data_IF_926924567643
#
_entry.id   IF_926924567643
#
_cell.length_a   1.000
_cell.length_b   1.000
_cell.length_c   1.000
_cell.angle_alpha   90.00
_cell.angle_beta   90.00
_cell.angle_gamma   90.00
#
_symmetry.space_group_name_H-M   'P 1'
#
loop_
_entity.id
_entity.type
_entity.pdbx_description
1 polymer ?
#
# COMPACT_ATOMS: atom_id res chain seq x y z
N UNK A 1 -5.02 -5.32 -2.40
CA UNK A 1 -5.15 -6.00 -1.18
C UNK A 1 -4.58 -7.91 -1.55
N UNK A 2 -4.02 -7.73 -0.63
CA UNK A 2 -3.62 -9.87 -1.07
C UNK A 2 -3.74 -10.33 0.41
N UNK A 3 -3.45 -11.88 -0.14
CA UNK A 3 -3.92 -12.66 1.36
C UNK A 3 -2.69 -13.37 1.01
N UNK A 4 -2.16 -13.35 2.19
CA UNK A 4 -1.01 -14.57 2.81
C UNK A 4 -1.40 -16.27 2.86
N UNK A 5 -0.81 -17.16 2.84
CA UNK A 5 -0.86 -18.26 2.84
C UNK A 5 -1.89 -18.84 4.20
N UNK A 6 -1.32 -17.89 5.43
CA UNK A 6 -2.26 -18.22 6.40
C UNK A 6 -3.56 -17.77 6.59
N UNK A 7 -4.20 -17.12 5.63
CA UNK A 7 -5.63 -16.22 5.57
C UNK A 7 -5.78 -14.75 6.02
N UNK A 8 -4.06 -14.41 6.09
CA UNK A 8 -4.01 -12.94 6.65
C UNK A 8 -4.37 -11.55 5.36
N UNK A 9 -5.06 -10.70 5.09
CA UNK A 9 -5.48 -10.12 4.36
C UNK A 9 -4.79 -8.48 4.59
N UNK A 10 -4.03 -8.29 3.71
CA UNK A 10 -2.79 -6.86 3.72
C UNK A 10 -3.88 -6.32 2.43
N UNK A 11 -3.99 -4.85 2.77
CA UNK A 11 -4.44 -3.54 2.15
C UNK A 11 -4.31 -2.03 3.02
N UNK A 12 -3.88 -1.36 2.07
CA UNK A 12 -3.66 -0.31 2.62
C UNK A 12 -4.24 0.44 2.72
N UNK A 13 -4.34 1.01 3.71
CA UNK A 13 -5.38 2.65 4.18
C UNK A 13 -4.77 3.58 3.77
N UNK A 14 -5.48 3.92 3.04
CA UNK A 14 -5.29 5.05 1.89
C UNK A 14 -5.48 6.42 2.82
N UNK A 15 -6.70 6.73 3.71
CA UNK A 15 -6.69 7.64 4.77
C UNK A 15 -6.05 8.15 5.73
N UNK A 16 -5.07 6.53 5.87
CA UNK A 16 -4.12 6.83 6.79
C UNK A 16 -2.76 6.64 6.60
N UNK A 17 -2.86 6.57 5.41
CA UNK A 17 -1.15 6.58 4.75
C UNK A 17 -0.66 5.00 5.27
N UNK A 18 -1.47 4.25 5.37
CA UNK A 18 -0.91 2.73 6.29
C UNK A 18 -1.23 1.50 5.36
N UNK A 19 -0.06 0.40 5.81
CA UNK A 19 -0.16 -0.76 5.67
C UNK A 19 -1.65 -1.29 6.63
N UNK A 20 -2.54 -1.95 6.57
CA UNK A 20 -3.36 -2.96 7.52
C UNK A 20 -3.00 -4.24 7.44
N UNK A 21 -3.48 -5.35 8.62
CA UNK A 21 -3.46 -6.48 8.31
C UNK A 21 -4.78 -7.18 8.99
N UNK A 22 -5.08 -7.50 8.61
CA UNK A 22 -6.49 -8.16 8.94
C UNK A 22 -6.60 -9.82 8.95
N UNK A 23 -6.34 -10.07 10.47
CA UNK A 23 -6.44 -11.63 10.21
C UNK A 23 -7.14 -12.62 10.27
N UNK A 24 -7.68 -13.73 10.05
CA UNK A 24 -8.73 -14.88 9.65
C UNK A 24 -9.63 -14.26 10.93
N UNK A 25 -9.58 -14.26 12.13
CA UNK A 25 -10.47 -13.59 12.90
C UNK A 25 -10.63 -12.12 13.29
N UNK A 26 -11.12 -11.40 12.16
CA UNK A 26 -11.18 -10.08 11.67
C UNK A 26 -10.52 -9.02 12.16
N UNK A 27 -9.30 -9.67 13.26
CA UNK A 27 -8.30 -8.40 13.74
C UNK A 27 -8.27 -7.53 13.31
N UNK A 28 -7.91 -5.88 13.22
CA UNK A 28 -7.32 -5.60 12.29
C UNK A 28 -6.36 -4.91 12.68
N UNK A 29 -5.05 -4.84 12.20
CA UNK A 29 -3.73 -4.07 12.79
C UNK A 29 -2.88 -3.52 12.06
N UNK A 30 -2.71 -2.05 11.96
CA UNK A 30 -1.86 -1.12 11.00
C UNK A 30 -0.36 -1.90 11.11
N UNK A 31 0.33 -2.31 10.59
CA UNK A 31 1.78 -2.92 10.28
C UNK A 31 2.34 -2.25 9.69
N UNK A 32 2.02 -1.17 8.87
CA UNK A 32 3.18 -0.16 8.91
C UNK A 32 2.44 1.23 8.58
N UNK A 33 2.99 2.69 8.68
CA UNK A 33 2.37 3.41 9.00
C UNK A 33 3.78 4.64 8.16
N UNK A 34 3.56 5.60 6.76
CA UNK A 34 4.39 6.46 6.34
C UNK A 34 3.79 7.23 5.82
N UNK A 35 3.17 8.69 6.19
CA UNK A 35 2.20 9.70 5.65
C UNK A 35 3.03 10.56 4.49
N UNK A 36 4.47 10.53 4.16
CA UNK A 36 4.79 10.97 3.05
C UNK A 36 5.37 9.62 2.08
N UNK A 37 5.52 8.18 2.48
CA UNK A 37 5.92 7.24 1.44
C UNK A 37 4.72 6.39 1.05
N UNK A 38 3.72 6.54 1.51
CA UNK A 38 2.23 5.53 1.87
C UNK A 38 0.86 6.46 1.64
N UNK A 39 1.13 7.32 0.55
CA UNK A 39 0.17 8.24 -0.06
C UNK A 39 -0.64 7.08 -0.63
N UNK A 40 -0.50 6.07 -1.68
CA UNK A 40 -1.53 5.65 -2.58
C UNK A 40 -0.96 4.02 -2.49
N UNK A 41 -0.94 3.10 -1.79
CA UNK A 41 -0.67 2.04 -1.62
C UNK A 41 -1.32 1.26 -3.64
N UNK A 42 -1.23 0.63 -4.34
CA UNK A 42 -2.04 0.59 -4.66
C UNK A 42 -2.03 -1.16 -5.42
N UNK A 43 -0.81 -1.40 -5.49
CA UNK A 43 -0.62 -3.06 -5.91
C UNK A 43 0.44 -3.97 -4.85
N UNK A 44 -0.35 -5.18 -4.72
CA UNK A 44 0.71 -6.12 -4.14
C UNK A 44 0.99 -7.34 -4.32
N UNK A 45 2.10 -7.54 -3.48
CA UNK A 45 2.38 -9.33 -3.83
C UNK A 45 3.42 -9.08 -2.38
N UNK A 46 3.37 -10.78 -2.42
CA UNK A 46 3.68 -12.09 -1.38
C UNK A 46 5.17 -12.61 -2.08
N UNK A 47 5.91 -12.58 -1.62
CA UNK A 47 6.85 -13.35 -2.18
C UNK A 47 6.99 -14.25 -0.66
N UNK A 48 7.67 -15.57 -1.35
CA UNK A 48 7.95 -16.69 -0.64
C UNK A 48 8.94 -16.72 0.45
N UNK A 49 10.08 -15.52 0.67
CA UNK A 49 10.57 -14.93 1.62
C UNK A 49 10.33 -14.28 2.53
N UNK A 50 8.98 -13.83 2.33
CA UNK A 50 7.82 -13.32 3.59
C UNK A 50 8.16 -12.05 3.22
N UNK A 51 8.16 -11.73 1.92
CA UNK A 51 7.84 -9.97 1.88
C UNK A 51 6.66 -9.81 1.12
N UNK A 52 6.21 -8.54 1.85
CA UNK A 52 5.38 -7.90 1.26
C UNK A 52 5.26 -7.12 0.64
N UNK A 53 5.56 -6.67 -1.01
CA UNK A 53 5.89 -5.54 -2.19
C UNK A 53 5.04 -4.94 -1.98
N UNK A 54 4.56 -3.48 -2.02
CA UNK A 54 3.91 -2.86 -2.45
C UNK A 54 4.10 -1.44 -3.52
N UNK A 55 3.41 -1.05 -4.91
CA UNK A 55 3.57 -0.48 -5.36
C UNK A 55 2.95 0.87 -4.89
N UNK A 56 3.55 2.11 -5.25
CA UNK A 56 2.99 3.67 -4.28
C UNK A 56 2.66 4.72 -5.97
N UNK A 57 1.34 4.75 -6.42
CA UNK A 57 0.93 5.16 -7.55
C UNK A 57 1.11 6.62 -7.73
N UNK A 58 0.79 6.77 -6.95
CA UNK A 58 0.34 8.41 -6.45
C UNK A 58 -0.93 8.72 -7.53
N UNK A 59 -1.89 7.70 -7.81
CA UNK A 59 -3.11 8.19 -8.71
C UNK A 59 -3.86 9.54 -8.13
N UNK A 60 -4.16 9.83 -6.84
CA UNK A 60 -4.28 11.02 -6.11
C UNK A 60 -3.72 12.21 -6.97
N UNK A 61 -2.57 12.33 -7.67
CA UNK A 61 -2.11 13.58 -8.15
C UNK A 61 -1.64 13.70 -9.11
N UNK A 62 -2.78 12.49 -10.04
CA UNK A 62 -2.56 12.87 -12.03
C UNK A 62 -3.77 13.69 -12.37
N UNK A 63 -3.47 13.90 -13.40
CA UNK A 63 -3.32 15.11 -14.26
C UNK A 63 -5.19 15.37 -14.25
N UNK A 64 -5.89 14.24 -14.09
CA UNK A 64 -6.64 13.92 -14.47
C UNK A 64 -8.14 14.33 -12.84
N UNK A 65 -7.08 14.04 -11.79
CA UNK A 65 -7.81 15.01 -10.39
C UNK A 65 -7.38 15.88 -10.38
N UNK A 66 -6.45 16.80 -11.60
CA UNK A 66 -5.98 18.22 -10.54
C UNK A 66 -6.11 19.17 -11.76
N UNK A 67 -7.29 19.38 -12.64
CA UNK A 67 -7.32 19.89 -13.93
C UNK A 67 -6.66 19.89 -14.96
N UNK A 68 -5.91 18.71 -15.27
CA UNK A 68 -5.12 18.94 -16.36
C UNK A 68 -3.26 19.12 -15.58
N UNK A 69 -3.04 19.15 -14.46
CA UNK A 69 -1.45 19.74 -13.40
C UNK A 69 -1.21 17.93 -13.35
N UNK A 70 0.14 17.95 -13.73
CA UNK A 70 0.83 16.72 -12.75
C UNK A 70 1.54 17.15 -12.11
N UNK A 71 1.20 16.68 -10.44
CA UNK A 71 1.62 17.00 -9.54
C UNK A 71 2.40 16.22 -9.07
N UNK A 72 2.28 14.67 -9.40
CA UNK A 72 3.48 13.52 -8.92
C UNK A 72 4.47 13.74 -8.70
N UNK A 73 5.30 12.91 -8.22
CA UNK A 73 6.70 12.70 -8.37
C UNK A 73 7.73 11.47 -8.38
N UNK A 74 7.71 11.95 -9.87
CA UNK A 74 9.25 11.04 -9.99
C UNK A 74 10.39 10.67 -9.26
N UNK A 75 10.91 9.37 -9.17
CA UNK A 75 10.30 8.30 -9.79
C UNK A 75 9.33 7.60 -8.85
N UNK A 76 8.52 6.78 -9.40
CA UNK A 76 8.08 6.24 -8.81
C UNK A 76 8.57 5.01 -8.06
N UNK A 77 7.91 4.55 -7.11
CA UNK A 77 8.31 3.75 -5.85
C UNK A 77 7.68 2.13 -5.57
N UNK A 78 8.35 1.21 -5.09
CA UNK A 78 7.66 -0.16 -5.12
C UNK A 78 8.64 -0.24 -3.32
N UNK A 79 7.66 -0.77 -2.50
CA UNK A 79 8.54 -0.92 -1.17
C UNK A 79 8.35 -2.60 -1.08
N UNK A 80 9.13 -2.59 -0.47
CA UNK A 80 8.70 -3.86 0.62
C UNK A 80 9.03 -3.90 2.33
N UNK A 81 7.90 -4.66 3.11
CA UNK A 81 8.17 -5.03 4.46
C UNK A 81 7.96 -6.76 4.75
N UNK A 82 8.67 -6.81 5.77
CA UNK A 82 8.52 -8.14 6.13
C UNK A 82 7.34 -8.37 7.00
N UNK A 83 6.71 -9.90 6.45
CA UNK A 83 5.95 -10.32 7.20
C UNK A 83 5.24 -11.45 7.75
#
# INVERSE_FOLDING_TARGET
>A
MIFDKKGNLYLGDLEKNSIVKITPDLKMQTIVKDDEKLIWPDSYSISDDGYLYISNSQIQLMPWFHNGKEQFKKPFKVFRIKI
#
